data_IF_357640897356
#
_entry.id   IF_357640897356
#
_cell.length_a   1.000
_cell.length_b   1.000
_cell.length_c   1.000
_cell.angle_alpha   90.00
_cell.angle_beta   90.00
_cell.angle_gamma   90.00
#
_symmetry.space_group_name_H-M   'P 1'
#
loop_
_entity.id
_entity.type
_entity.pdbx_description
1 polymer ?
#
# COMPACT_ATOMS: atom_id res chain seq x y z
N UNK A 1 -4.93 1.37 11.93
CA UNK A 1 -5.95 1.87 10.77
C UNK A 1 -5.38 2.28 9.76
N UNK A 2 -5.83 1.54 8.20
CA UNK A 2 -5.10 1.34 7.11
C UNK A 2 -4.99 2.68 6.23
N UNK A 3 -4.45 3.19 5.40
CA UNK A 3 -4.49 4.05 4.20
C UNK A 3 -5.42 4.47 3.48
N UNK A 4 -6.17 2.90 3.22
CA UNK A 4 -7.36 2.89 2.51
C UNK A 4 -8.00 1.99 2.67
N UNK A 5 -9.27 1.71 2.98
CA UNK A 5 -9.82 0.74 3.55
C UNK A 5 -10.49 -0.17 2.63
N UNK A 6 -11.23 0.73 1.69
CA UNK A 6 -12.07 -0.32 0.67
C UNK A 6 -12.80 0.47 -0.27
N UNK A 7 -11.73 0.61 -1.19
CA UNK A 7 -11.98 1.97 -2.16
C UNK A 7 -13.04 1.95 -2.68
N UNK A 8 -13.18 0.87 -3.01
CA UNK A 8 -14.66 0.37 -4.45
C UNK A 8 -15.74 1.33 -3.34
N UNK A 9 -15.88 1.08 -2.20
CA UNK A 9 -17.06 1.64 -1.15
C UNK A 9 -16.74 2.84 -0.75
N UNK A 10 -15.71 3.71 -0.81
CA UNK A 10 -14.70 4.67 -0.32
C UNK A 10 -15.78 5.73 -1.36
N UNK A 11 -15.50 5.13 -3.01
CA UNK A 11 -15.44 5.76 -4.06
C UNK A 11 -17.41 6.03 -4.16
N UNK A 12 -18.01 4.67 -3.98
CA UNK A 12 -19.74 4.45 -4.01
C UNK A 12 -20.00 5.22 -2.65
N UNK A 13 -19.71 5.31 -1.51
CA UNK A 13 -20.35 6.04 -0.66
C UNK A 13 -20.08 7.49 -0.49
N UNK A 14 -18.93 7.75 -1.10
CA UNK A 14 -18.59 9.40 -1.19
C UNK A 14 -18.23 10.08 -2.05
N UNK A 15 -19.06 9.57 -3.22
CA UNK A 15 -19.68 10.40 -4.65
C UNK A 15 -19.68 11.64 -4.52
N UNK A 16 -20.57 12.48 -3.61
CA UNK A 16 -20.76 13.55 -3.39
C UNK A 16 -19.44 14.53 -2.83
N UNK A 17 -18.86 13.77 -1.86
CA UNK A 17 -17.65 14.69 -0.81
C UNK A 17 -16.73 14.56 -1.91
N UNK A 18 -16.27 13.37 -2.96
CA UNK A 18 -15.05 13.74 -3.74
C UNK A 18 -16.02 15.30 -4.98
N UNK A 19 -17.05 15.23 -5.04
CA UNK A 19 -16.98 16.47 -6.05
C UNK A 19 -16.64 17.78 -5.45
N UNK A 20 -15.91 17.64 -4.21
CA UNK A 20 -14.85 19.14 -3.58
C UNK A 20 -13.05 18.23 -4.38
N UNK A 21 -12.77 19.38 -4.77
CA UNK A 21 -11.37 19.07 -5.54
C UNK A 21 -10.82 18.97 -4.36
N UNK A 22 -10.29 19.36 -3.38
CA UNK A 22 -9.15 19.01 -2.09
C UNK A 22 -9.70 17.69 -1.70
N UNK A 23 -10.92 16.88 -1.54
CA UNK A 23 -11.64 16.00 -1.31
C UNK A 23 -11.01 14.54 -2.01
N UNK A 24 -11.10 14.91 -3.54
CA UNK A 24 -10.75 13.95 -4.28
C UNK A 24 -9.67 13.97 -4.77
N UNK A 25 -8.56 15.02 -4.73
CA UNK A 25 -7.14 14.79 -4.66
C UNK A 25 -6.45 14.11 -3.11
N UNK A 26 -6.76 14.21 -1.85
CA UNK A 26 -6.82 13.36 -0.99
C UNK A 26 -7.00 11.97 -1.02
N UNK A 27 -8.08 12.03 -2.01
CA UNK A 27 -8.66 10.43 -2.16
C UNK A 27 -7.43 9.94 -3.37
N UNK A 28 -6.98 10.13 -4.32
CA UNK A 28 -6.38 9.96 -5.31
C UNK A 28 -4.90 9.84 -4.79
N UNK A 29 -4.44 10.67 -3.63
CA UNK A 29 -3.10 10.61 -3.57
C UNK A 29 -2.77 9.53 -2.38
N UNK A 30 -3.78 9.04 -1.57
CA UNK A 30 -3.57 7.64 -0.94
C UNK A 30 -3.76 6.87 -1.99
N UNK A 31 -4.41 6.45 -3.15
CA UNK A 31 -4.66 5.62 -4.18
C UNK A 31 -3.21 5.48 -4.29
N UNK A 32 -2.33 6.29 -5.40
CA UNK A 32 -0.76 6.67 -5.35
C UNK A 32 -0.01 6.53 -4.66
N UNK A 33 -0.26 6.90 -3.32
CA UNK A 33 1.08 6.17 -2.37
C UNK A 33 1.07 4.72 -1.64
N UNK A 34 -0.20 4.21 -2.13
CA UNK A 34 -0.23 2.50 -2.02
C UNK A 34 0.38 1.94 -3.09
N UNK A 35 0.08 2.42 -4.15
CA UNK A 35 0.72 1.67 -5.64
C UNK A 35 2.29 2.00 -5.42
N UNK A 36 2.91 3.33 -5.01
CA UNK A 36 4.08 3.71 -5.07
C UNK A 36 4.86 2.42 -3.90
N UNK A 37 3.75 2.46 -2.65
CA UNK A 37 4.59 1.60 -1.37
C UNK A 37 4.56 -0.06 -2.18
N UNK A 38 4.45 -0.50 -3.13
CA UNK A 38 4.20 -1.85 -4.03
C UNK A 38 5.05 -2.10 -4.54
N UNK A 39 5.27 -0.73 -5.80
CA UNK A 39 6.12 -0.87 -7.32
C UNK A 39 6.91 0.48 -6.77
N UNK A 40 7.58 1.58 -6.17
CA UNK A 40 8.72 1.63 -5.63
C UNK A 40 9.93 0.63 -5.61
N UNK A 41 10.95 1.09 -6.36
CA UNK A 41 12.31 0.59 -5.94
C UNK A 41 13.26 1.17 -4.82
N UNK A 42 12.66 2.48 -4.52
CA UNK A 42 13.54 2.80 -3.15
C UNK A 42 12.93 3.07 -2.06
N UNK A 43 13.94 2.04 -1.25
CA UNK A 43 13.16 1.25 0.10
C UNK A 43 13.14 2.78 1.47
N UNK A 44 13.95 3.96 1.24
CA UNK A 44 13.72 5.01 1.92
C UNK A 44 11.93 5.99 1.10
N UNK A 45 12.05 5.97 0.10
CA UNK A 45 10.62 6.20 -0.64
C UNK A 45 9.73 5.90 0.17
N UNK A 46 9.61 4.26 0.08
CA UNK A 46 8.51 3.36 0.77
C UNK A 46 8.54 3.50 2.56
N UNK A 47 9.69 4.02 3.01
CA UNK A 47 9.89 4.16 4.73
C UNK A 47 9.31 5.42 4.96
N UNK A 48 9.17 6.42 3.91
CA UNK A 48 8.67 7.92 4.53
C UNK A 48 7.36 7.74 4.20
N UNK A 49 6.72 7.07 2.88
CA UNK A 49 5.21 7.17 2.88
C UNK A 49 4.57 6.67 4.37
N UNK A 50 4.55 5.43 4.74
CA UNK A 50 4.32 4.52 5.43
C UNK A 50 4.59 5.11 6.95
N UNK A 51 5.82 6.07 7.29
CA UNK A 51 5.73 6.62 8.39
C UNK A 51 4.40 8.10 8.33
N UNK A 52 4.32 8.35 7.23
CA UNK A 52 3.46 10.02 7.12
C UNK A 52 2.34 8.90 7.56
N UNK A 53 1.42 7.94 7.43
CA UNK A 53 0.51 7.53 7.88
C UNK A 53 0.53 6.80 9.05
N UNK A 54 1.84 6.76 9.77
CA UNK A 54 2.01 5.86 11.34
C UNK A 54 1.66 4.54 10.65
N UNK A 55 1.88 4.21 9.66
CA UNK A 55 1.87 2.52 9.08
C UNK A 55 2.81 1.69 10.05
N UNK A 56 2.35 0.89 10.76
CA UNK A 56 3.51 -0.16 11.44
C UNK A 56 3.76 -1.49 10.94
N UNK A 57 3.28 -2.03 10.15
CA UNK A 57 3.00 -2.98 9.29
C UNK A 57 2.29 -3.23 7.99
N UNK A 58 3.11 -3.58 7.19
CA UNK A 58 2.69 -4.07 5.87
C UNK A 58 2.53 -5.33 5.62
N UNK A 59 1.30 -5.63 5.04
CA UNK A 59 0.53 -6.98 4.70
C UNK A 59 1.17 -7.28 2.91
N UNK A 60 1.50 -8.19 2.90
CA UNK A 60 1.88 -8.70 1.15
C UNK A 60 1.25 -10.34 1.12
N UNK A 61 0.41 -10.60 0.45
CA UNK A 61 -0.49 -11.51 0.19
C UNK A 61 -0.94 -11.84 -1.02
N UNK A 62 -2.10 -13.11 -1.17
CA UNK A 62 -1.72 -13.25 -2.96
C UNK A 62 -2.71 -12.05 -3.85
N UNK A 63 -3.73 -11.36 -2.97
CA UNK A 63 -4.22 -9.78 -3.54
C UNK A 63 -3.31 -9.17 -4.51
N UNK A 64 -2.40 -8.59 -3.10
CA UNK A 64 -1.15 -7.66 -3.70
C UNK A 64 -0.06 -9.03 -4.89
N UNK A 65 0.33 -9.93 -4.64
CA UNK A 65 0.76 -10.54 -5.74
C UNK A 65 -0.18 -10.24 -6.78
N UNK A 66 -1.03 -10.55 -7.13
CA UNK A 66 -1.80 -10.92 -8.36
C UNK A 66 -2.15 -9.23 -8.76
N UNK A 67 -2.40 -7.76 -8.00
CA UNK A 67 -2.38 -7.12 -8.68
C UNK A 67 -1.03 -6.30 -9.18
N UNK A 68 -0.38 -6.24 -8.43
CA UNK A 68 1.59 -5.65 -8.54
C UNK A 68 2.01 -6.53 -9.58
N UNK A 69 2.22 -8.00 -9.49
CA UNK A 69 3.24 -8.99 -10.64
C UNK A 69 1.83 -8.55 -11.94
N UNK A 70 0.84 -7.98 -12.03
CA UNK A 70 0.04 -8.15 -13.42
C UNK A 70 0.37 -7.20 -14.03
N UNK A 71 1.36 -5.83 -13.44
CA UNK A 71 1.70 -4.41 -13.42
C UNK A 71 3.30 -4.99 -14.03
N UNK A 72 3.92 -5.48 -13.19
CA UNK A 72 5.43 -5.54 -13.33
C UNK A 72 5.57 -7.03 -13.08
N UNK A 73 5.84 -8.05 -14.03
CA UNK A 73 5.63 -9.48 -13.55
C UNK A 73 7.63 -9.63 -12.67
N UNK A 74 8.57 -8.61 -12.80
CA UNK A 74 9.68 -8.70 -12.24
C UNK A 74 9.60 -8.22 -11.20
N UNK A 75 9.10 -7.47 -10.96
CA UNK A 75 8.34 -6.78 -9.20
C UNK A 75 8.81 -7.91 -7.96
N UNK A 76 9.67 -7.77 -7.32
CA UNK A 76 9.90 -9.04 -6.09
C UNK A 76 8.99 -8.08 -4.97
N UNK A 77 8.08 -8.66 -4.51
CA UNK A 77 7.16 -8.07 -3.27
C UNK A 77 7.70 -8.80 -2.05
N UNK A 78 8.63 -9.97 -1.59
CA UNK A 78 9.81 -10.14 -0.98
C UNK A 78 10.80 -9.22 -0.47
N UNK A 79 11.03 -8.44 -1.15
CA UNK A 79 11.82 -7.13 -1.21
C UNK A 79 12.01 -6.20 0.23
N UNK A 80 10.77 -6.19 0.91
CA UNK A 80 10.48 -5.72 2.05
C UNK A 80 11.36 -6.29 3.72
N UNK A 81 11.69 -7.40 3.10
CA UNK A 81 12.63 -8.13 4.15
C UNK A 81 13.84 -6.96 4.45
N UNK A 82 14.43 -7.05 3.11
CA UNK A 82 15.93 -6.24 3.13
C UNK A 82 15.87 -4.55 3.94
N UNK A 83 14.81 -4.04 4.34
CA UNK A 83 14.58 -2.80 5.12
C UNK A 83 13.71 -2.71 5.84
N UNK A 84 12.42 -4.18 6.25
CA UNK A 84 11.50 -3.97 7.09
C UNK A 84 12.20 -5.38 8.12
N UNK A 85 11.18 -5.56 9.01
CA UNK A 85 11.31 -6.92 9.76
C UNK A 85 9.87 -7.44 9.57
N UNK A 86 10.37 -9.08 8.88
CA UNK A 86 9.15 -9.86 8.56
C UNK A 86 8.61 -10.46 10.11
N UNK A 87 7.52 -10.31 10.56
CA UNK A 87 7.13 -11.01 11.77
C UNK A 87 5.77 -12.01 11.26
N UNK A 88 5.76 -12.29 10.73
CA UNK A 88 4.76 -13.34 9.56
C UNK A 88 5.14 -13.83 8.43
N UNK A 89 5.55 -15.45 8.61
CA UNK A 89 5.60 -15.57 7.01
C UNK A 89 5.11 -16.88 6.84
N UNK A 90 3.88 -17.16 6.45
CA UNK A 90 2.87 -18.34 6.21
C UNK A 90 1.53 -18.27 5.14
N UNK A 91 1.76 -19.71 4.71
CA UNK A 91 0.52 -19.75 3.34
C UNK A 91 0.08 -18.81 2.73
N UNK A 92 1.81 -17.83 1.70
CA UNK A 92 1.86 -17.24 0.87
C UNK A 92 1.09 -15.34 1.09
N UNK A 93 1.09 -15.54 2.62
CA UNK A 93 1.12 -13.94 3.66
C UNK A 93 2.58 -13.84 4.13
N UNK A 94 2.47 -12.92 4.11
CA UNK A 94 4.13 -12.13 4.65
C UNK A 94 3.64 -10.74 5.35
N UNK A 95 3.80 -10.28 6.55
CA UNK A 95 4.03 -9.63 6.99
C UNK A 95 4.94 -8.82 7.52
N UNK A 96 5.34 -7.27 7.47
CA UNK A 96 6.54 -6.80 8.03
C UNK A 96 6.42 -5.83 8.64
N UNK A 97 6.78 -5.75 9.75
CA UNK A 97 6.43 -4.57 10.45
C UNK A 97 7.85 -3.50 10.17
N UNK A 98 7.45 -2.39 9.99
CA UNK A 98 8.27 -0.85 9.62
C UNK A 98 9.19 -0.51 11.31
N UNK A 99 9.98 -0.42 11.06
CA UNK A 99 11.00 -0.15 12.02
C UNK A 99 11.08 1.28 12.35
#
# INVERSE_FOLDING_TARGET
PTIMGWTGHELQWRLGWLNNPTNADAFNRRLSDIDAIYTDPDAQGVLNILHSYHAQYLYVGPMEYTKYKQLDPKLDLHRFSAFMQTVYDKDGVTIYKVR
#
